data_IF_780315552922
#
_entry.id   IF_780315552922
#
_cell.length_a   1.000
_cell.length_b   1.000
_cell.length_c   1.000
_cell.angle_alpha   90.00
_cell.angle_beta   90.00
_cell.angle_gamma   90.00
#
_symmetry.space_group_name_H-M   'P 1'
#
loop_
_entity.id
_entity.type
_entity.pdbx_description
1 polymer ?
#
# COMPACT_ATOMS: atom_id res chain seq x y z
N UNK A 1 -27.29 8.19 0.46
CA UNK A 1 -26.12 7.11 -0.37
C UNK A 1 -26.77 7.56 -1.51
N UNK A 2 -24.76 7.11 -1.83
CA UNK A 2 -24.70 6.65 -3.57
C UNK A 2 -24.99 5.41 -3.51
N UNK A 3 -25.74 5.41 -5.39
CA UNK A 3 -26.40 4.29 -5.73
C UNK A 3 -25.81 3.27 -6.66
N UNK A 4 -25.09 1.93 -5.76
CA UNK A 4 -24.44 0.96 -6.14
C UNK A 4 -24.82 0.39 -7.77
N UNK A 5 -25.93 0.96 -8.01
CA UNK A 5 -26.88 0.30 -9.26
C UNK A 5 -26.16 1.43 -10.70
N UNK A 6 -25.50 1.12 -11.54
CA UNK A 6 -24.89 1.89 -12.48
C UNK A 6 -26.03 2.20 -13.43
N UNK A 7 -25.82 3.54 -13.93
CA UNK A 7 -26.82 4.12 -14.82
C UNK A 7 -26.38 4.30 -16.17
N UNK A 8 -27.17 4.71 -17.01
CA UNK A 8 -27.17 4.26 -18.66
C UNK A 8 -25.80 5.52 -19.45
N UNK A 9 -25.14 6.51 -18.55
CA UNK A 9 -24.29 7.13 -18.67
C UNK A 9 -22.54 6.32 -18.24
N UNK A 10 -23.10 5.89 -17.24
CA UNK A 10 -21.84 5.14 -16.60
C UNK A 10 -21.85 3.39 -17.41
N UNK A 11 -23.04 2.99 -17.64
CA UNK A 11 -22.61 2.13 -18.28
C UNK A 11 -22.09 2.05 -19.77
N UNK A 12 -22.34 3.11 -20.69
CA UNK A 12 -22.16 3.46 -21.99
C UNK A 12 -20.54 3.99 -21.72
N UNK A 13 -20.00 4.73 -20.21
CA UNK A 13 -18.59 5.28 -20.44
C UNK A 13 -17.58 4.68 -19.25
N UNK A 14 -16.31 4.33 -19.35
CA UNK A 14 -15.83 3.24 -18.16
C UNK A 14 -15.06 4.76 -17.75
N UNK A 15 -14.96 5.83 -18.16
CA UNK A 15 -14.67 7.10 -17.44
C UNK A 15 -15.17 7.73 -16.34
N UNK A 16 -16.84 7.56 -16.47
CA UNK A 16 -17.84 8.07 -15.50
C UNK A 16 -18.17 6.49 -14.65
N UNK A 17 -17.79 5.28 -14.94
CA UNK A 17 -18.11 4.52 -14.10
C UNK A 17 -16.84 4.16 -13.37
N UNK A 18 -15.69 4.39 -13.91
CA UNK A 18 -14.02 4.83 -12.54
C UNK A 18 -14.21 5.93 -11.94
N UNK A 19 -14.97 7.09 -12.19
CA UNK A 19 -15.30 8.26 -11.21
C UNK A 19 -16.39 7.72 -10.40
N UNK A 20 -17.09 6.68 -10.75
CA UNK A 20 -18.31 6.33 -9.67
C UNK A 20 -17.76 5.75 -9.07
N UNK A 21 -17.19 4.81 -9.27
CA UNK A 21 -15.82 4.20 -7.84
C UNK A 21 -15.37 4.99 -6.99
N UNK A 22 -14.63 6.14 -7.59
CA UNK A 22 -13.97 7.44 -6.76
C UNK A 22 -15.17 8.06 -5.56
N UNK A 23 -16.76 8.08 -6.25
CA UNK A 23 -17.53 8.48 -5.25
C UNK A 23 -17.95 7.34 -4.38
N UNK A 24 -17.77 5.89 -4.39
CA UNK A 24 -18.56 5.00 -3.79
C UNK A 24 -16.91 4.52 -2.55
N UNK A 25 -16.39 4.68 -3.06
CA UNK A 25 -15.07 4.51 -2.08
C UNK A 25 -15.36 5.40 -1.11
N UNK A 26 -15.97 4.98 -0.04
CA UNK A 26 -16.35 5.58 1.44
C UNK A 26 -15.15 4.98 2.50
N UNK A 27 -14.09 4.20 2.39
CA UNK A 27 -12.83 4.08 3.27
C UNK A 27 -11.91 4.79 2.74
N UNK A 28 -12.07 5.28 1.55
CA UNK A 28 -11.25 6.55 0.91
C UNK A 28 -10.45 7.34 2.55
N UNK A 29 -9.18 7.70 2.73
CA UNK A 29 -8.47 8.30 3.62
C UNK A 29 -8.02 9.50 3.19
N UNK A 30 -8.65 10.89 3.95
CA UNK A 30 -8.25 12.57 3.85
C UNK A 30 -7.07 12.88 4.07
N UNK A 31 -6.48 13.76 3.13
CA UNK A 31 -5.44 14.36 3.56
C UNK A 31 -5.74 15.22 4.58
N UNK A 32 -4.76 15.43 5.56
CA UNK A 32 -4.59 16.02 6.69
C UNK A 32 -5.63 16.11 7.52
N UNK A 33 -6.02 14.74 7.40
CA UNK A 33 -7.49 13.85 8.81
C UNK A 33 -6.46 12.90 8.90
N UNK A 34 -6.17 11.99 8.21
CA UNK A 34 -6.52 10.49 8.21
C UNK A 34 -4.74 10.04 7.46
N UNK A 35 -3.79 11.65 6.82
CA UNK A 35 -2.13 11.07 6.86
C UNK A 35 -2.00 12.51 6.13
N UNK A 36 -0.41 12.79 6.46
CA UNK A 36 0.33 13.78 6.20
C UNK A 36 1.49 13.26 4.76
N UNK A 37 1.40 14.40 3.75
CA UNK A 37 2.40 13.77 3.21
C UNK A 37 3.17 15.33 3.37
N UNK A 38 4.78 14.94 2.76
CA UNK A 38 5.75 15.92 2.58
C UNK A 38 6.23 15.97 1.39
N UNK A 39 5.83 16.48 0.44
CA UNK A 39 6.10 15.94 -1.18
C UNK A 39 7.40 17.01 -1.67
N UNK A 40 8.09 18.07 -1.26
CA UNK A 40 9.39 18.21 -1.28
C UNK A 40 9.28 18.89 -2.11
N UNK A 41 10.47 18.80 -3.21
CA UNK A 41 11.13 19.52 -4.56
C UNK A 41 10.72 17.71 -5.51
N UNK A 42 10.71 18.55 -6.69
CA UNK A 42 10.73 17.99 -8.18
C UNK A 42 11.57 17.92 -8.72
N UNK A 43 11.42 16.87 -9.76
CA UNK A 43 12.51 16.66 -10.48
C UNK A 43 12.77 16.02 -11.77
N UNK A 44 13.34 15.39 -12.66
CA UNK A 44 13.27 14.66 -13.73
C UNK A 44 13.36 12.97 -13.58
N UNK A 45 12.78 12.51 -14.10
CA UNK A 45 12.87 10.96 -14.33
C UNK A 45 14.13 10.44 -14.60
N UNK A 46 14.49 11.25 -15.13
CA UNK A 46 16.23 10.06 -15.34
C UNK A 46 17.43 10.85 -14.49
N UNK A 47 16.97 11.82 -13.73
CA UNK A 47 17.46 12.53 -12.76
C UNK A 47 17.42 11.71 -11.51
N UNK A 48 18.56 11.46 -11.09
CA UNK A 48 18.99 10.46 -10.03
C UNK A 48 19.66 11.25 -7.96
N UNK A 49 19.81 12.47 -8.45
CA UNK A 49 19.84 13.28 -7.60
C UNK A 49 18.91 13.01 -6.15
N UNK A 50 19.45 13.25 -5.08
CA UNK A 50 18.42 13.53 -4.00
C UNK A 50 17.68 14.63 -3.90
N UNK A 51 16.33 15.18 -3.69
CA UNK A 51 15.64 15.89 -3.72
C UNK A 51 14.44 15.90 -2.85
N UNK A 52 14.93 14.63 -1.99
CA UNK A 52 13.59 14.87 -0.81
C UNK A 52 14.37 14.27 0.28
N UNK A 53 14.62 14.83 1.22
CA UNK A 53 15.60 14.47 2.73
C UNK A 53 14.90 14.00 3.19
N UNK A 54 13.45 14.14 3.53
CA UNK A 54 12.44 13.45 4.61
C UNK A 54 11.61 12.72 3.80
N UNK A 55 11.07 11.41 4.31
CA UNK A 55 10.30 10.63 4.40
C UNK A 55 8.41 11.07 3.25
N UNK A 56 8.47 10.69 2.46
CA UNK A 56 6.72 11.16 1.30
C UNK A 56 5.91 11.13 2.53
N UNK A 57 5.73 10.41 3.39
CA UNK A 57 4.73 10.06 4.06
C UNK A 57 5.62 10.60 5.82
N UNK A 58 4.69 11.97 6.47
CA UNK A 58 5.08 12.32 7.54
C UNK A 58 4.45 11.74 8.74
N UNK A 59 2.92 11.15 8.29
CA UNK A 59 1.77 10.92 9.20
C UNK A 59 1.21 9.73 8.71
N UNK A 60 0.87 8.66 9.01
CA UNK A 60 -1.16 8.15 8.85
C UNK A 60 -1.16 7.41 10.36
N UNK A 61 -2.67 7.75 10.04
CA UNK A 61 -3.19 7.52 11.40
C UNK A 61 -3.44 5.84 11.75
N UNK A 62 -2.92 5.92 12.88
CA UNK A 62 -2.83 3.78 13.18
C UNK A 62 -4.14 3.62 12.97
N UNK A 63 -5.23 3.94 13.39
CA UNK A 63 -6.93 3.56 13.10
C UNK A 63 -7.31 2.94 11.81
N UNK A 64 -6.44 3.58 11.01
CA UNK A 64 -6.49 3.05 9.24
C UNK A 64 -6.28 1.50 9.73
N UNK A 65 -4.93 0.79 9.88
CA UNK A 65 -4.68 -0.42 10.16
C UNK A 65 -5.57 -1.23 10.93
N UNK A 66 -7.17 -0.61 11.89
CA UNK A 66 -8.14 -1.36 12.59
C UNK A 66 -9.13 -1.43 10.99
N UNK A 67 -8.74 -0.86 10.21
CA UNK A 67 -10.00 -0.83 8.84
C UNK A 67 -10.05 -2.53 8.85
N UNK A 68 -10.91 -3.16 8.20
CA UNK A 68 -10.78 -4.60 8.03
C UNK A 68 -10.45 -4.49 6.61
N UNK A 69 -10.65 -4.04 5.50
CA UNK A 69 -9.97 -3.75 4.37
C UNK A 69 -8.45 -3.68 3.66
N UNK A 70 -8.40 -2.66 4.67
CA UNK A 70 -6.09 -2.42 4.72
C UNK A 70 -5.71 -2.98 5.82
N UNK A 71 -6.69 -3.67 6.76
CA UNK A 71 -6.07 -4.87 7.60
C UNK A 71 -5.52 -6.40 7.26
N UNK A 72 -6.65 -6.57 6.42
CA UNK A 72 -6.10 -7.86 5.41
C UNK A 72 -5.45 -7.38 4.31
N UNK A 73 -5.45 -6.24 3.73
CA UNK A 73 -3.74 -5.86 2.87
C UNK A 73 -2.68 -5.93 3.55
N UNK A 74 -2.55 -5.73 4.62
CA UNK A 74 -0.99 -5.53 5.68
C UNK A 74 -0.83 -7.06 5.43
N UNK A 75 -1.60 -7.99 6.22
CA UNK A 75 -1.49 -9.34 6.56
C UNK A 75 -1.20 -9.98 5.33
N UNK A 76 -2.25 -9.63 3.95
CA UNK A 76 -1.33 -10.23 2.81
C UNK A 76 -0.23 -9.92 2.37
N UNK A 77 0.26 -8.55 2.32
CA UNK A 77 1.78 -7.67 2.15
C UNK A 77 2.68 -9.07 2.86
N UNK A 78 2.88 -8.79 4.22
CA UNK A 78 3.31 -9.78 5.22
C UNK A 78 4.05 -11.04 4.84
N UNK A 79 3.25 -11.43 3.97
CA UNK A 79 3.52 -12.71 3.44
C UNK A 79 4.68 -13.33 2.30
N UNK A 80 4.73 -11.95 1.58
CA UNK A 80 5.61 -11.96 0.18
C UNK A 80 6.57 -11.33 0.18
N UNK A 81 8.22 -12.46 -0.44
CA UNK A 81 9.39 -11.63 -0.60
C UNK A 81 9.61 -10.78 -1.75
N UNK A 82 10.55 -10.10 -1.75
CA UNK A 82 10.71 -9.26 -3.27
C UNK A 82 11.48 -9.76 -4.07
N UNK A 83 11.92 -10.89 -4.16
CA UNK A 83 12.85 -11.96 -5.46
C UNK A 83 12.11 -12.41 -6.08
N UNK A 84 11.84 -12.60 -7.08
CA UNK A 84 11.14 -13.53 -7.92
C UNK A 84 11.64 -14.90 -8.28
N UNK A 85 11.32 -15.45 -8.87
CA UNK A 85 11.31 -17.12 -9.43
C UNK A 85 11.77 -17.97 -8.57
N UNK A 86 11.79 -18.17 -7.00
CA UNK A 86 11.16 -19.04 -6.56
C UNK A 86 9.77 -19.65 -6.35
N UNK A 87 9.81 -21.08 -6.45
CA UNK A 87 8.47 -21.51 -6.72
C UNK A 87 7.72 -21.21 -4.87
N UNK A 88 6.99 -20.45 -5.14
CA UNK A 88 6.15 -19.96 -3.91
C UNK A 88 5.32 -21.54 -3.59
N UNK A 89 5.00 -21.82 -2.16
CA UNK A 89 4.33 -22.89 -1.80
C UNK A 89 3.30 -22.40 -0.94
N UNK A 90 2.39 -21.69 -1.82
CA UNK A 90 1.23 -21.17 -1.38
C UNK A 90 0.20 -22.03 0.06
N UNK A 91 0.45 -21.50 1.68
CA UNK A 91 0.06 -22.24 2.68
C UNK A 91 -1.21 -22.25 2.49
N UNK A 92 -1.89 -22.77 3.89
CA UNK A 92 -3.48 -23.24 3.56
C UNK A 92 -3.55 -21.80 4.81
N UNK A 93 -2.83 -20.87 5.18
CA UNK A 93 -2.74 -19.86 5.89
C UNK A 93 -3.10 -18.72 4.84
N UNK A 94 -2.18 -18.63 3.69
CA UNK A 94 -2.09 -17.45 2.97
C UNK A 94 -3.95 -17.78 2.35
N UNK A 95 -4.23 -18.95 1.64
CA UNK A 95 -5.25 -19.24 1.25
C UNK A 95 -6.43 -18.34 2.02
N UNK A 96 -6.19 -18.86 3.48
CA UNK A 96 -7.59 -18.37 3.97
C UNK A 96 -7.49 -16.88 4.10
N UNK A 97 -6.20 -16.44 4.06
CA UNK A 97 -5.86 -14.99 4.31
C UNK A 97 -6.60 -14.12 2.87
N UNK A 98 -6.37 -14.63 1.73
CA UNK A 98 -6.69 -14.22 0.19
C UNK A 98 -8.32 -14.49 0.23
N UNK A 99 -9.16 -15.66 0.90
CA UNK A 99 -10.07 -15.71 0.62
C UNK A 99 -11.22 -15.12 1.88
N UNK A 100 -10.30 -14.59 3.21
CA UNK A 100 -10.84 -12.87 3.63
C UNK A 100 -10.87 -11.99 3.14
N UNK A 101 -9.48 -11.76 2.99
CA UNK A 101 -9.28 -10.04 1.85
C UNK A 101 -10.52 -10.04 0.72
N UNK A 102 -10.51 -11.38 -0.10
CA UNK A 102 -11.70 -11.63 -0.76
C UNK A 102 -13.22 -11.08 -0.50
N UNK A 103 -13.69 -11.86 0.58
CA UNK A 103 -14.58 -11.64 1.57
C UNK A 103 -14.78 -10.24 2.14
N UNK A 104 -13.89 -9.53 2.40
CA UNK A 104 -13.96 -8.27 2.78
C UNK A 104 -14.36 -7.45 1.49
N UNK A 105 -13.25 -7.05 0.76
CA UNK A 105 -13.50 -6.24 -0.55
C UNK A 105 -15.18 -6.52 -1.30
N UNK A 106 -15.32 -7.75 -1.51
CA UNK A 106 -16.36 -7.93 -2.16
C UNK A 106 -17.99 -7.42 -1.44
N UNK A 107 -18.14 -7.13 -0.29
CA UNK A 107 -19.01 -6.68 -0.03
C UNK A 107 -19.21 -4.86 0.27
N UNK A 108 -18.01 -4.11 0.04
CA UNK A 108 -18.25 -2.99 -0.49
C UNK A 108 -19.12 -2.23 -1.33
N UNK A 109 -18.80 -0.95 -1.44
CA UNK A 109 -19.90 0.02 -2.29
C UNK A 109 -18.85 -0.54 -3.85
N UNK A 110 -17.75 -0.05 -3.90
CA UNK A 110 -16.94 0.23 -5.28
C UNK A 110 -17.03 -1.39 -5.68
N UNK A 111 -16.67 -2.61 -4.92
CA UNK A 111 -16.96 -4.29 -5.47
C UNK A 111 -18.78 -4.46 -6.13
N UNK A 112 -19.53 -3.70 -5.76
CA UNK A 112 -20.79 -4.23 -5.79
C UNK A 112 -20.94 -3.24 -6.78
N UNK A 113 -20.74 -2.10 -7.34
CA UNK A 113 -20.85 -1.72 -8.57
C UNK A 113 -20.19 -1.74 -9.61
N UNK A 114 -18.79 -2.32 -9.03
CA UNK A 114 -18.00 -3.46 -10.62
C UNK A 114 -18.56 -4.45 -10.72
N UNK A 115 -19.08 -5.10 -9.72
CA UNK A 115 -20.05 -6.23 -10.75
C UNK A 115 -21.04 -5.99 -11.33
N UNK A 116 -21.93 -5.13 -10.04
CA UNK A 116 -22.75 -4.77 -11.34
C UNK A 116 -22.95 -4.14 -12.74
N UNK A 117 -21.46 -2.66 -13.05
CA UNK A 117 -20.98 -2.48 -13.88
C UNK A 117 -20.65 -3.59 -15.19
N UNK A 118 -20.49 -4.78 -14.70
CA UNK A 118 -19.68 -6.07 -15.11
C UNK A 118 -20.51 -6.82 -15.63
N UNK A 119 -22.00 -6.97 -14.82
CA UNK A 119 -22.70 -7.58 -15.55
C UNK A 119 -23.57 -7.07 -16.77
N UNK A 120 -23.80 -5.34 -16.35
CA UNK A 120 -24.97 -5.07 -17.60
C UNK A 120 -24.03 -4.91 -18.66
N UNK A 121 -22.66 -4.79 -19.04
CA UNK A 121 -21.95 -4.94 -20.16
C UNK A 121 -21.57 -6.34 -20.45
N UNK A 122 -22.50 -7.27 -19.78
CA UNK A 122 -21.48 -8.86 -20.20
C UNK A 122 -20.24 -9.36 -19.89
N UNK A 123 -19.70 -8.47 -19.29
CA UNK A 123 -18.20 -8.42 -18.57
C UNK A 123 -17.93 -9.43 -17.75
N UNK A 124 -18.88 -9.85 -17.44
CA UNK A 124 -18.88 -10.90 -15.99
C UNK A 124 -20.58 -11.37 -16.23
N UNK A 125 -20.36 -12.66 -15.60
CA UNK A 125 -21.95 -13.00 -15.34
C UNK A 125 -21.71 -14.23 -13.98
N UNK A 126 -22.62 -14.36 -13.38
CA UNK A 126 -23.16 -15.02 -12.21
C UNK A 126 -23.38 -14.04 -10.76
N UNK A 127 -23.77 -14.74 -9.91
CA UNK A 127 -23.77 -13.70 -8.70
C UNK A 127 -22.49 -13.20 -7.63
N UNK A 128 -22.76 -12.59 -6.79
CA UNK A 128 -21.08 -12.11 -5.99
C UNK A 128 -20.09 -13.41 -5.87
N UNK A 129 -21.19 -14.39 -5.11
CA UNK A 129 -20.23 -15.73 -5.14
C UNK A 129 -19.30 -16.26 -6.48
N UNK A 130 -19.90 -16.36 -7.49
CA UNK A 130 -19.20 -16.36 -9.01
C UNK A 130 -18.53 -15.46 -9.54
N UNK A 131 -18.55 -14.24 -8.87
CA UNK A 131 -17.73 -12.91 -9.30
C UNK A 131 -16.03 -13.12 -8.25
N UNK A 132 -16.68 -13.39 -7.01
CA UNK A 132 -15.73 -13.47 -5.72
C UNK A 132 -14.69 -15.16 -6.31
N UNK A 133 -14.82 -16.01 -7.10
CA UNK A 133 -14.61 -17.03 -8.08
C UNK A 133 -13.07 -16.51 -9.15
N UNK A 134 -13.80 -15.58 -9.58
CA UNK A 134 -13.01 -14.85 -10.93
C UNK A 134 -12.45 -13.97 -10.22
N UNK A 135 -12.58 -12.97 -9.25
CA UNK A 135 -11.36 -12.58 -8.53
C UNK A 135 -10.36 -13.03 -7.99
N UNK A 136 -10.65 -14.17 -7.56
CA UNK A 136 -9.74 -15.22 -6.75
C UNK A 136 -9.11 -15.78 -8.28
N UNK A 137 -9.58 -16.39 -9.45
CA UNK A 137 -8.83 -16.83 -10.37
C UNK A 137 -8.02 -15.66 -11.13
N UNK A 138 -8.31 -14.16 -10.85
CA UNK A 138 -7.90 -13.21 -12.12
C UNK A 138 -6.49 -12.63 -10.83
N UNK A 139 -6.89 -12.63 -9.53
CA UNK A 139 -5.61 -11.89 -8.89
C UNK A 139 -4.51 -13.09 -7.95
N UNK A 140 -5.43 -14.06 -7.42
CA UNK A 140 -4.81 -14.86 -6.79
C UNK A 140 -4.16 -16.49 -7.22
N UNK A 141 -4.84 -16.65 -8.61
CA UNK A 141 -4.72 -17.83 -9.23
C UNK A 141 -2.85 -17.31 -9.98
N UNK A 142 -2.23 -17.91 -9.14
CA UNK A 142 -0.73 -18.45 -9.89
C UNK A 142 -0.39 -18.56 -11.37
N UNK A 143 0.62 -17.62 -11.97
CA UNK A 143 1.33 -18.02 -12.87
C UNK A 143 2.28 -18.26 -13.67
N UNK A 144 2.68 -18.59 -14.29
CA UNK A 144 4.49 -18.86 -14.17
C UNK A 144 5.04 -18.13 -14.93
N UNK A 145 6.25 -17.36 -14.72
CA UNK A 145 6.96 -15.88 -14.90
C UNK A 145 8.34 -16.77 -15.24
N UNK A 146 9.12 -17.00 -14.32
CA UNK A 146 10.32 -17.58 -14.77
C UNK A 146 10.45 -19.07 -13.97
N UNK A 147 9.46 -19.11 -13.06
CA UNK A 147 9.78 -20.72 -12.54
C UNK A 147 8.34 -21.29 -12.69
N UNK A 148 7.57 -22.27 -12.13
CA UNK A 148 6.45 -22.63 -12.36
C UNK A 148 5.56 -22.34 -11.16
N UNK A 149 4.46 -21.68 -11.63
CA UNK A 149 3.74 -21.23 -10.44
C UNK A 149 4.74 -19.92 -9.29
N UNK A 150 4.89 -19.24 -10.01
CA UNK A 150 5.97 -18.38 -9.37
C UNK A 150 5.38 -17.12 -9.18
N UNK A 151 4.32 -16.39 -9.05
CA UNK A 151 3.98 -15.54 -9.09
C UNK A 151 2.38 -14.81 -9.67
N UNK A 152 1.73 -14.17 -8.91
CA UNK A 152 -0.20 -13.72 -9.35
C UNK A 152 0.01 -12.51 -9.67
N UNK A 153 -1.84 -12.52 -9.86
CA UNK A 153 -1.58 -10.74 -10.08
C UNK A 153 -1.78 -9.31 -9.06
N UNK A 154 -1.83 -10.27 -7.92
CA UNK A 154 -1.47 -9.26 -6.71
C UNK A 154 -0.34 -9.33 -6.37
N UNK A 155 0.61 -9.83 -5.89
CA UNK A 155 2.15 -9.28 -5.95
C UNK A 155 2.29 -8.33 -7.08
N UNK A 156 2.35 -8.45 -8.40
CA UNK A 156 2.74 -7.57 -9.50
C UNK A 156 1.79 -6.03 -9.23
N UNK A 157 0.71 -5.95 -8.61
CA UNK A 157 -0.11 -4.62 -8.42
C UNK A 157 0.05 -4.09 -6.65
N UNK A 158 0.14 -5.13 -5.84
CA UNK A 158 0.75 -4.55 -4.17
C UNK A 158 1.56 -4.72 -3.72
N UNK A 159 2.08 -5.64 -3.90
CA UNK A 159 4.12 -5.84 -3.35
C UNK A 159 4.98 -5.02 -4.43
N UNK A 160 4.75 -5.53 -5.61
CA UNK A 160 5.57 -5.04 -6.29
C UNK A 160 7.07 -6.14 -6.59
N UNK A 161 7.77 -6.71 -7.52
CA UNK A 161 8.52 -7.36 -7.58
C UNK A 161 10.15 -7.08 -7.90
N UNK A 162 10.80 -7.46 -7.44
CA UNK A 162 12.35 -7.48 -8.55
C UNK A 162 12.47 -8.09 -9.62
N UNK A 163 12.81 -7.75 -10.72
CA UNK A 163 13.27 -8.76 -11.46
C UNK A 163 14.28 -8.26 -12.76
N UNK A 164 15.60 -9.05 -12.43
CA UNK A 164 16.51 -8.64 -12.87
C UNK A 164 17.45 -7.17 -12.79
N UNK A 165 17.53 -6.63 -11.32
CA UNK A 165 17.91 -5.71 -10.85
C UNK A 165 16.92 -4.65 -11.18
N UNK A 166 15.62 -5.20 -11.13
CA UNK A 166 14.46 -3.62 -11.05
C UNK A 166 13.34 -4.09 -10.78
N UNK A 167 12.92 -2.65 -9.95
CA UNK A 167 12.03 -3.17 -9.53
C UNK A 167 10.59 -3.21 -10.27
N UNK A 168 9.65 -4.04 -10.51
CA UNK A 168 9.10 -4.03 -11.37
C UNK A 168 7.20 -3.82 -11.07
N UNK A 169 6.18 -3.45 -10.54
CA UNK A 169 5.20 -3.43 -9.60
C UNK A 169 5.53 -2.34 -8.28
N UNK A 170 4.75 -2.15 -7.32
CA UNK A 170 5.25 -1.36 -6.21
C UNK A 170 4.27 0.07 -6.45
N UNK A 171 3.41 -0.15 -7.00
CA UNK A 171 2.40 1.03 -7.01
C UNK A 171 1.48 1.10 -6.19
N UNK A 172 1.07 0.29 -5.53
CA UNK A 172 0.09 0.86 -4.58
C UNK A 172 0.78 1.83 -3.09
N UNK A 173 -0.26 2.61 -2.82
CA UNK A 173 0.52 3.63 -2.14
C UNK A 173 0.42 2.91 -0.74
N UNK A 174 0.10 1.90 -0.10
CA UNK A 174 0.16 1.76 1.42
C UNK A 174 1.45 0.75 1.59
N UNK A 175 1.62 -0.26 0.14
CA UNK A 175 3.14 -0.91 0.23
C UNK A 175 4.01 -0.08 0.46
N UNK A 176 4.37 1.12 -0.33
CA UNK A 176 5.11 2.26 -0.45
C UNK A 176 5.30 3.03 0.91
N UNK A 177 4.38 2.69 1.85
CA UNK A 177 4.53 3.63 2.74
C UNK A 177 4.67 2.36 3.70
N UNK A 178 4.86 1.09 3.63
CA UNK A 178 5.32 0.13 4.88
C UNK A 178 6.41 0.19 4.09
N UNK A 179 6.77 0.32 3.16
CA UNK A 179 8.46 0.45 2.92
C UNK A 179 9.16 1.21 3.57
N UNK A 180 8.94 2.54 3.08
CA UNK A 180 9.27 4.16 3.66
C UNK A 180 9.49 3.87 5.37
N UNK A 181 8.46 3.49 5.79
CA UNK A 181 8.17 3.52 7.49
C UNK A 181 9.32 2.32 8.01
N UNK A 182 9.52 1.22 7.07
CA UNK A 182 10.88 -0.07 7.73
C UNK A 182 11.98 0.70 7.23
N UNK A 183 12.22 1.88 6.46
CA UNK A 183 13.45 2.17 6.01
C UNK A 183 14.22 1.36 5.08
N UNK A 184 13.29 1.00 4.09
CA UNK A 184 13.53 0.08 2.50
C UNK A 184 13.93 0.91 1.87
N UNK A 185 12.13 1.44 2.03
CA UNK A 185 12.20 3.01 0.39
C UNK A 185 12.49 4.11 1.14
N UNK A 186 13.29 5.27 -0.07
CA UNK A 186 13.85 6.03 0.54
C UNK A 186 13.23 6.94 -1.27
N UNK A 187 12.39 8.05 -0.11
CA UNK A 187 10.92 8.83 -1.80
C UNK A 187 12.36 9.52 -2.05
N UNK A 188 12.34 9.95 -3.31
CA UNK A 188 13.65 10.96 -4.19
C UNK A 188 13.18 12.13 -4.66
N UNK A 189 11.75 12.36 -4.34
CA UNK A 189 11.05 13.62 -5.27
C UNK A 189 9.98 13.34 -6.01
N UNK A 190 9.30 14.22 -6.33
CA UNK A 190 8.30 14.36 -7.15
C UNK A 190 8.94 14.03 -8.87
N UNK A 191 8.11 13.63 -9.64
CA UNK A 191 8.56 13.59 -11.20
C UNK A 191 7.74 14.18 -11.87
N UNK A 192 8.52 15.61 -12.38
CA UNK A 192 7.51 16.42 -13.30
C UNK A 192 7.03 16.23 -14.76
N UNK A 193 6.14 16.18 -15.53
CA UNK A 193 5.83 15.09 -16.49
C UNK A 193 6.45 16.32 -17.66
N UNK A 194 6.98 15.18 -18.35
CA UNK A 194 7.73 15.69 -19.64
C UNK A 194 6.73 16.39 -20.52
N UNK A 195 6.35 17.47 -20.57
CA UNK A 195 5.56 17.74 -21.96
C UNK A 195 5.84 19.64 -22.12
N UNK A 196 6.33 19.59 -23.62
CA UNK A 196 6.42 21.27 -23.76
C UNK A 196 5.29 22.18 -23.98
N UNK A 197 5.05 23.27 -23.40
CA UNK A 197 4.34 24.12 -23.53
C UNK A 197 3.22 23.87 -22.77
N UNK A 198 2.83 23.11 -22.25
CA UNK A 198 1.82 22.44 -20.89
C UNK A 198 2.27 23.41 -19.70
N UNK A 199 1.40 24.16 -18.72
CA UNK A 199 1.92 24.50 -17.62
C UNK A 199 1.58 23.34 -16.62
N UNK A 200 2.49 22.89 -16.23
CA UNK A 200 2.45 22.06 -14.61
C UNK A 200 2.46 22.47 -13.62
N UNK A 201 1.06 21.70 -12.98
CA UNK A 201 0.71 22.43 -11.78
C UNK A 201 1.20 21.85 -10.69
N UNK A 202 2.23 22.07 -9.58
CA UNK A 202 3.14 21.46 -9.05
C UNK A 202 2.27 20.60 -8.08
N UNK A 203 2.55 19.41 -7.76
CA UNK A 203 1.57 19.29 -6.48
C UNK A 203 1.62 19.11 -5.23
N UNK A 204 0.19 19.27 -4.55
CA UNK A 204 0.76 19.68 -2.64
C UNK A 204 0.73 18.78 -1.76
N UNK A 205 0.62 18.78 -0.76
CA UNK A 205 0.84 17.58 0.27
C UNK A 205 -0.58 17.18 1.13
N UNK A 206 -1.61 17.44 -0.43
CA UNK A 206 -3.20 16.93 -0.37
C UNK A 206 -3.43 15.80 -1.48
N UNK A 207 -2.26 15.84 -2.43
CA UNK A 207 -2.30 15.38 -3.88
C UNK A 207 -2.43 14.29 -3.44
N UNK A 208 -3.86 12.95 -4.27
CA UNK A 208 -4.07 11.82 -4.64
C UNK A 208 -4.02 11.01 -5.56
N UNK A 209 -2.78 11.79 -6.68
CA UNK A 209 -2.08 11.00 -7.00
C UNK A 209 -1.16 11.59 -7.68
N UNK A 210 0.51 10.88 -7.29
CA UNK A 210 1.38 11.19 -7.26
C UNK A 210 2.62 10.38 -8.38
N UNK A 211 2.74 11.00 -9.20
CA UNK A 211 4.46 10.55 -9.99
C UNK A 211 5.45 10.77 -9.30
N UNK A 212 6.40 9.93 -9.11
CA UNK A 212 7.88 9.87 -7.58
C UNK A 212 8.78 9.16 -8.29
N UNK A 213 10.17 9.43 -7.82
CA UNK A 213 10.96 8.58 -7.83
C UNK A 213 11.19 8.08 -6.43
N UNK A 214 11.57 6.68 -6.03
CA UNK A 214 12.10 6.31 -4.93
C UNK A 214 13.31 5.28 -5.43
N UNK A 215 14.14 5.08 -4.15
CA UNK A 215 15.21 3.90 -4.12
C UNK A 215 14.57 2.78 -3.05
N UNK A 216 14.57 1.31 -3.40
CA UNK A 216 14.34 0.77 -3.05
C UNK A 216 15.42 -0.28 -2.46
N UNK A 217 15.80 0.12 -1.04
CA UNK A 217 17.49 -0.71 -0.95
C UNK A 217 18.34 -0.12 -1.49
N UNK A 218 19.13 -1.15 -2.75
CA UNK A 218 20.03 -1.00 -3.40
C UNK A 218 19.23 -0.22 -4.61
N UNK A 219 18.38 -0.36 -4.84
CA UNK A 219 17.77 -0.29 -6.77
C UNK A 219 17.01 0.76 -6.58
N UNK A 220 16.62 1.62 -7.61
CA UNK A 220 16.38 3.04 -8.10
C UNK A 220 15.04 2.69 -9.17
N UNK A 221 13.81 2.78 -8.78
CA UNK A 221 11.90 2.97 -9.45
C UNK A 221 12.36 4.17 -10.14
N UNK A 222 12.78 4.57 -10.79
CA UNK A 222 13.24 5.83 -11.55
C UNK A 222 11.69 6.51 -11.91
N UNK A 223 10.90 5.67 -11.81
CA UNK A 223 9.49 6.48 -12.18
C UNK A 223 7.94 5.40 -11.35
N UNK A 224 7.64 5.49 -10.23
CA UNK A 224 6.71 5.33 -10.01
C UNK A 224 5.70 6.40 -9.83
N UNK A 225 4.11 5.62 -9.86
CA UNK A 225 2.49 6.76 -10.40
C UNK A 225 2.00 5.83 -9.18
N UNK A 226 1.08 6.61 -7.73
CA UNK A 226 0.50 5.78 -6.96
C UNK A 226 -1.30 7.09 -6.61
N UNK A 227 -1.96 6.17 -6.61
CA UNK A 227 -3.19 6.91 -6.24
C UNK A 227 -3.30 6.54 -4.33
N UNK A 228 -3.05 7.97 -3.93
CA UNK A 228 -2.22 8.51 -2.22
C UNK A 228 -3.75 7.91 -1.71
N UNK A 229 -4.11 7.34 -0.49
CA UNK A 229 -5.07 7.29 0.21
C UNK A 229 -6.12 6.57 -0.01
N UNK A 230 -6.40 6.18 -1.52
CA UNK A 230 -7.66 5.20 -1.90
C UNK A 230 -7.60 4.04 -0.58
N UNK A 231 -8.77 3.35 -0.89
CA UNK A 231 -8.65 2.23 -0.22
C UNK A 231 -8.55 1.01 -1.38
N UNK A 232 -8.06 -0.45 -0.59
CA UNK A 232 -7.46 -1.44 -1.09
C UNK A 232 -8.70 -2.02 -2.23
N UNK A 233 -9.91 -2.10 -1.85
CA UNK A 233 -11.23 -2.30 -2.66
C UNK A 233 -11.33 -1.15 -3.91
N UNK A 234 -11.13 0.14 -3.80
CA UNK A 234 -11.14 0.70 -4.63
C UNK A 234 -10.31 0.39 -5.93
N UNK A 235 -9.20 0.35 -5.33
CA UNK A 235 -7.90 -0.43 -6.18
C UNK A 235 -8.17 -1.47 -7.31
N UNK A 236 -9.12 -2.94 -6.17
CA UNK A 236 -9.28 -4.44 -6.91
C UNK A 236 -10.44 -3.86 -7.76
N UNK A 237 -11.29 -2.89 -7.17
CA UNK A 237 -12.28 -2.49 -8.27
C UNK A 237 -12.33 -2.25 -9.55
N UNK A 238 -11.32 -1.08 -9.37
CA UNK A 238 -11.10 -0.22 -10.65
C UNK A 238 -10.13 -1.06 -11.43
N UNK A 239 -8.89 -2.01 -11.02
CA UNK A 239 -8.33 -2.37 -11.71
C UNK A 239 -8.90 -3.85 -12.69
N UNK A 240 -9.98 -4.13 -11.80
CA UNK A 240 -10.53 -5.57 -12.33
C UNK A 240 -11.65 -5.02 -13.36
N UNK A 241 -12.03 -3.71 -13.20
CA UNK A 241 -12.98 -3.22 -14.42
C UNK A 241 -12.32 -2.44 -15.72
N UNK A 242 -11.07 -2.41 -14.63
CA UNK A 242 -10.18 -2.06 -16.74
C UNK A 242 -9.44 -3.18 -17.42
N UNK A 243 -9.13 -4.29 -16.46
CA UNK A 243 -9.12 -5.10 -16.89
C UNK A 243 -9.97 -6.46 -17.82
N UNK A 244 -11.13 -6.26 -16.80
CA UNK A 244 -12.37 -6.93 -17.66
C UNK A 244 -12.79 -5.89 -18.98
N UNK A 245 -12.41 -4.67 -19.09
CA UNK A 245 -12.56 -4.13 -19.96
C UNK A 245 -12.46 -4.53 -21.53
N UNK A 246 -11.26 -5.24 -21.30
CA UNK A 246 -10.09 -5.59 -22.39
C UNK A 246 -9.60 -4.97 -23.29
N UNK A 247 -8.91 -3.75 -22.81
CA UNK A 247 -8.03 -3.05 -23.53
C UNK A 247 -6.79 -2.63 -22.36
N UNK A 248 -5.59 -2.39 -22.95
CA UNK A 248 -4.14 -2.55 -22.18
C UNK A 248 -4.27 -0.81 -21.70
N UNK A 249 -4.70 0.32 -22.24
CA UNK A 249 -4.73 1.50 -21.86
C UNK A 249 -6.33 2.71 -21.51
N UNK A 250 -6.53 2.13 -20.63
CA UNK A 250 -8.18 2.87 -19.70
C UNK A 250 -7.89 4.33 -19.49
N UNK A 251 -8.11 5.39 -20.12
CA UNK A 251 -8.42 6.81 -19.83
C UNK A 251 -9.29 7.12 -19.36
N UNK A 252 -9.17 7.18 -18.31
CA UNK A 252 -10.33 7.55 -16.88
C UNK A 252 -10.11 8.94 -15.91
N UNK A 253 -11.46 9.40 -15.97
CA UNK A 253 -11.37 10.35 -14.95
C UNK A 253 -11.58 9.62 -13.17
N UNK A 254 -10.78 10.15 -12.36
CA UNK A 254 -10.54 9.94 -11.22
C UNK A 254 -11.13 10.80 -10.16
N UNK A 255 -12.33 11.31 -9.71
CA UNK A 255 -12.32 12.60 -9.11
C UNK A 255 -11.93 13.68 -9.90
N UNK A 256 -10.84 14.52 -9.08
CA UNK A 256 -10.19 15.47 -9.82
C UNK A 256 -9.01 15.27 -10.57
N UNK A 257 -8.42 14.33 -11.05
CA UNK A 257 -7.45 13.36 -11.70
C UNK A 257 -7.75 12.68 -12.86
N UNK A 258 -6.96 13.06 -13.93
CA UNK A 258 -7.30 12.13 -15.45
C UNK A 258 -6.05 11.26 -15.16
N UNK A 259 -5.92 9.74 -15.57
CA UNK A 259 -5.40 8.91 -15.19
C UNK A 259 -5.68 8.06 -17.19
N UNK A 260 -4.40 7.21 -17.17
CA UNK A 260 -4.71 6.09 -17.67
C UNK A 260 -4.48 4.93 -16.96
N UNK A 261 -5.41 4.26 -16.77
CA UNK A 261 -4.95 3.03 -15.78
C UNK A 261 -4.22 1.83 -16.87
N UNK A 262 -3.29 1.81 -16.76
CA UNK A 262 -2.32 0.73 -17.81
C UNK A 262 -2.96 -0.85 -17.08
N UNK A 263 -3.26 -1.70 -17.75
CA UNK A 263 -3.67 -3.11 -17.58
C UNK A 263 -2.66 -4.08 -18.42
N UNK A 264 -1.90 -4.69 -18.06
CA UNK A 264 -1.14 -5.95 -18.58
C UNK A 264 -1.55 -7.24 -18.14
N UNK A 265 -1.32 -8.71 -19.09
CA UNK A 265 -1.90 -9.28 -18.89
C UNK A 265 -1.23 -10.87 -19.43
N UNK A 266 -1.84 -11.62 -18.39
CA UNK A 266 -1.04 -12.75 -18.49
C UNK A 266 -2.10 -14.48 -18.71
N UNK A 267 -1.23 -15.15 -20.01
CA UNK A 267 -2.11 -16.26 -20.20
C UNK A 267 -2.57 -16.00 -21.46
N UNK A 268 -3.97 -16.76 -21.79
CA UNK A 268 -4.67 -16.71 -23.52
C UNK A 268 -6.21 -16.85 -22.78
N UNK A 269 -6.93 -16.29 -23.58
CA UNK A 269 -8.24 -16.42 -23.99
C UNK A 269 -9.12 -16.36 -22.39
N UNK A 270 -9.56 -17.63 -21.84
CA UNK A 270 -10.36 -18.10 -20.96
C UNK A 270 -9.48 -17.98 -19.61
N UNK A 271 -8.53 -18.30 -20.09
CA UNK A 271 -7.24 -18.67 -18.53
C UNK A 271 -6.35 -17.32 -18.43
N UNK A 272 -6.69 -15.93 -19.14
CA UNK A 272 -5.97 -15.06 -18.83
C UNK A 272 -6.14 -14.44 -17.55
N UNK A 273 -5.29 -13.64 -16.98
CA UNK A 273 -5.08 -13.20 -15.56
C UNK A 273 -4.70 -11.47 -15.61
N UNK A 274 -4.67 -10.94 -14.31
CA UNK A 274 -4.27 -9.75 -14.09
C UNK A 274 -2.74 -9.94 -14.10
N UNK A 275 -2.34 -9.28 -15.10
CA UNK A 275 -0.71 -8.97 -14.78
C UNK A 275 -0.51 -7.41 -13.70
N UNK A 276 0.63 -6.58 -13.88
CA UNK A 276 1.09 -5.48 -13.81
C UNK A 276 0.07 -4.49 -13.98
N UNK A 277 -0.14 -3.97 -13.17
CA UNK A 277 -1.49 -2.88 -13.52
C UNK A 277 -1.42 -1.89 -12.60
N UNK A 278 -1.03 -0.56 -12.76
CA UNK A 278 -0.87 0.93 -12.71
C UNK A 278 -2.23 1.94 -13.04
N UNK A 279 -2.04 3.27 -12.33
CA UNK A 279 -2.44 4.16 -13.04
C UNK A 279 -1.06 5.32 -13.69
N UNK A 280 -1.19 5.87 -14.64
CA UNK A 280 -0.51 6.83 -14.99
C UNK A 280 -1.31 7.88 -15.45
N UNK A 281 -0.33 9.21 -14.57
CA UNK A 281 -0.82 10.37 -14.49
C UNK A 281 -1.05 11.02 -15.66
N UNK A 282 -2.51 11.67 -16.67
CA UNK A 282 -2.31 12.36 -17.23
C UNK A 282 -2.57 13.63 -17.04
N UNK A 283 -2.14 15.00 -18.36
CA UNK A 283 -1.80 16.29 -18.33
C UNK A 283 -3.15 16.34 -18.10
N UNK A 284 -3.93 17.63 -17.43
CA UNK A 284 -5.27 18.05 -16.41
C UNK A 284 -5.34 18.84 -18.33
N UNK A 285 -6.63 19.14 -18.81
CA UNK A 285 -6.85 20.05 -19.90
C UNK A 285 -6.81 21.20 -18.81
N UNK A 286 -7.15 22.39 -19.18
CA UNK A 286 -7.46 23.56 -19.04
C UNK A 286 -8.87 23.58 -18.28
N UNK A 287 -9.74 23.32 -18.74
CA UNK A 287 -10.92 23.42 -17.99
C UNK A 287 -10.95 22.13 -16.64
N UNK A 288 -9.93 21.08 -17.07
CA UNK A 288 -10.28 20.31 -15.63
C UNK A 288 -8.74 21.05 -14.88
N UNK A 289 -7.83 21.63 -14.76
CA UNK A 289 -7.14 22.58 -14.10
C UNK A 289 -7.89 23.21 -13.16
N UNK A 290 -8.80 24.29 -14.17
CA UNK A 290 -9.71 25.37 -13.67
C UNK A 290 -10.49 24.44 -12.39
N UNK A 291 -11.50 23.25 -13.05
CA UNK A 291 -11.96 22.36 -11.88
C UNK A 291 -11.20 22.13 -10.63
N UNK A 292 -10.21 21.81 -11.43
CA UNK A 292 -8.57 21.08 -9.73
C UNK A 292 -8.79 22.06 -8.82
N UNK A 293 -8.58 23.65 -9.38
CA UNK A 293 -7.86 24.58 -8.50
C UNK A 293 -9.11 25.21 -8.08
N UNK A 294 -10.43 24.97 -8.55
CA UNK A 294 -11.71 25.83 -8.03
C UNK A 294 -12.16 24.61 -6.42
N UNK A 295 -12.22 23.67 -6.58
CA UNK A 295 -12.23 21.89 -5.88
C UNK A 295 -11.31 23.30 -4.93
N UNK A 296 -10.03 22.93 -5.33
CA UNK A 296 -9.15 23.35 -4.20
C UNK A 296 -9.34 24.49 -3.24
N UNK A 297 -9.83 25.87 -4.04
CA UNK A 297 -10.67 26.77 -3.15
C UNK A 297 -11.79 26.65 -2.37
N UNK A 298 -12.63 25.69 -3.02
CA UNK A 298 -14.21 25.66 -2.34
C UNK A 298 -13.37 24.90 -0.94
N UNK A 299 -12.86 23.92 -0.81
CA UNK A 299 -12.61 23.52 -0.03
C UNK A 299 -11.33 24.17 1.10
N UNK A 300 -10.80 25.19 0.90
CA UNK A 300 -10.13 26.05 1.53
C UNK A 300 -11.34 26.95 2.18
N UNK A 301 -12.15 27.34 1.45
CA UNK A 301 -13.12 28.17 1.55
C UNK A 301 -13.93 27.57 2.87
N UNK A 302 -15.00 26.40 3.01
CA UNK A 302 -15.37 25.47 4.02
C UNK A 302 -14.60 25.41 5.01
N UNK A 303 -13.25 24.88 4.63
CA UNK A 303 -12.33 24.79 5.92
C UNK A 303 -12.17 26.10 6.83
N UNK A 304 -12.09 27.72 6.26
CA UNK A 304 -12.08 28.44 6.94
C UNK A 304 -13.02 29.13 7.65
N UNK A 305 -14.63 29.03 7.02
CA UNK A 305 -15.78 28.73 7.84
C UNK A 305 -16.19 27.95 9.03
N UNK A 306 -14.97 26.77 9.08
CA UNK A 306 -14.80 26.08 10.31
C UNK A 306 -14.30 25.97 11.05
N UNK A 307 -12.85 26.99 10.83
CA UNK A 307 -12.03 27.27 11.86
C UNK A 307 -12.34 27.90 13.06
N UNK A 308 -13.35 28.59 12.65
CA UNK A 308 -13.60 29.23 14.28
C UNK A 308 -14.42 28.21 15.36
N UNK A 309 -14.35 26.97 15.27
CA UNK A 309 -14.50 26.14 16.68
C UNK A 309 -13.26 25.04 16.60
N UNK A 310 -12.03 24.98 16.28
CA UNK A 310 -10.84 24.04 16.36
C UNK A 310 -10.09 24.81 17.64
N UNK A 311 -9.58 24.78 18.49
CA UNK A 311 -9.33 25.25 19.48
C UNK A 311 -7.45 24.83 19.12
N UNK A 312 -6.82 25.50 19.67
CA UNK A 312 -5.16 25.38 18.75
C UNK A 312 -4.49 23.79 19.66
N UNK A 313 -4.32 23.04 18.94
CA UNK A 313 -3.14 22.12 19.37
C UNK A 313 -2.17 22.53 19.80
N UNK A 314 -0.95 21.73 20.60
CA UNK A 314 -0.03 22.33 20.69
C UNK A 314 1.31 21.69 20.03
N UNK A 315 2.21 22.54 19.20
CA UNK A 315 3.12 22.17 18.23
C UNK A 315 3.61 20.78 19.03
N UNK A 316 4.04 19.66 17.98
CA UNK A 316 4.82 18.47 18.69
C UNK A 316 5.79 18.38 19.04
N UNK A 317 6.29 17.95 20.15
CA UNK A 317 7.57 18.07 21.19
C UNK A 317 9.01 17.72 20.41
N UNK A 318 10.08 18.45 19.87
CA UNK A 318 11.05 17.87 19.46
C UNK A 318 11.77 16.52 19.60
N UNK A 319 12.10 15.74 18.86
CA UNK A 319 12.43 14.28 19.04
C UNK A 319 12.05 13.51 17.58
N UNK A 320 13.31 12.77 17.64
CA UNK A 320 12.61 11.37 16.16
C UNK A 320 11.03 11.34 15.83
N UNK A 321 10.60 11.08 14.27
CA UNK A 321 9.27 11.25 14.13
C UNK A 321 8.59 9.74 14.57
N UNK A 322 9.05 8.90 14.80
CA UNK A 322 8.40 7.85 15.55
C UNK A 322 8.87 7.34 16.84
N UNK A 323 8.07 6.86 17.97
CA UNK A 323 7.94 6.29 19.01
C UNK A 323 8.63 4.76 19.26
N UNK A 324 9.19 4.03 19.84
CA UNK A 324 9.64 2.81 19.78
C UNK A 324 8.45 1.88 19.38
N UNK A 325 8.63 0.91 18.56
CA UNK A 325 7.46 -0.24 17.95
C UNK A 325 6.76 -1.09 19.71
N UNK A 326 5.79 -1.02 19.51
CA UNK A 326 4.98 -1.64 21.08
C UNK A 326 5.81 -2.85 21.17
N UNK A 327 6.65 -3.12 22.48
CA UNK A 327 7.18 -4.79 22.85
C UNK A 327 8.98 -4.22 23.59
N UNK A 328 9.46 -2.66 23.53
CA UNK A 328 10.37 -2.79 23.78
C UNK A 328 10.41 -1.94 25.43
N UNK A 329 11.11 -2.48 26.60
CA UNK A 329 10.91 -2.18 27.39
C UNK A 329 12.75 -0.69 27.55
N UNK A 330 11.67 0.11 28.47
CA UNK A 330 13.25 1.33 27.86
C UNK A 330 14.11 0.99 28.67
N UNK A 331 15.52 1.21 27.91
CA UNK A 331 16.78 1.65 28.65
C UNK A 331 17.00 3.53 28.51
N UNK A 332 17.56 4.08 29.91
CA UNK A 332 17.58 5.29 29.62
C UNK A 332 18.76 5.72 28.59
N UNK A 333 19.30 6.94 28.46
CA UNK A 333 19.93 7.75 28.15
C UNK A 333 20.95 8.49 28.59
N UNK A 334 22.36 8.52 29.12
CA UNK A 334 23.04 9.15 29.65
C UNK A 334 22.77 11.04 29.56
N UNK A 335 22.86 12.09 30.13
CA UNK A 335 23.57 13.25 30.20
C UNK A 335 23.94 13.66 31.40
N UNK A 336 24.56 14.83 31.56
CA UNK A 336 25.85 14.57 32.46
C UNK A 336 26.09 15.35 34.09
N UNK A 337 27.50 15.13 34.03
CA UNK A 337 27.55 15.18 35.40
C UNK A 337 27.18 16.32 36.39
N UNK A 338 27.34 16.33 37.83
CA UNK A 338 26.65 17.62 38.81
C UNK A 338 26.06 17.04 40.18
N UNK A 339 27.58 16.66 40.72
CA UNK A 339 27.22 16.73 42.37
C UNK A 339 26.67 16.36 43.41
N UNK A 340 26.19 15.99 44.15
CA UNK A 340 25.97 16.24 45.63
C UNK A 340 25.53 14.85 46.32
N UNK A 341 26.45 14.01 46.81
CA UNK A 341 25.49 13.50 48.51
C UNK A 341 24.21 13.46 49.08
N UNK A 342 23.95 11.99 48.98
CA UNK A 342 23.51 11.32 50.27
C UNK A 342 23.29 10.07 50.26
N UNK A 343 23.27 8.86 50.63
CA UNK A 343 23.07 7.34 50.43
C UNK A 343 22.69 6.43 51.05
N UNK A 344 22.76 4.84 50.64
CA UNK A 344 22.05 4.04 51.33
C UNK A 344 20.82 3.97 51.41
N UNK A 345 20.53 2.26 51.09
CA UNK A 345 21.24 1.16 51.13
C UNK A 345 20.56 0.22 49.98
N UNK A 346 20.53 -1.16 49.28
CA UNK A 346 21.13 -1.99 50.09
C UNK A 346 21.92 -3.06 48.85
N UNK A 347 22.47 -4.31 49.07
CA UNK A 347 23.59 -5.18 48.54
C UNK A 347 23.02 -6.66 48.85
N UNK A 348 23.53 -7.47 47.14
CA UNK A 348 24.02 -8.54 47.15
C UNK A 348 22.85 -9.88 47.44
N UNK A 349 22.82 -10.91 46.97
CA UNK A 349 21.99 -11.77 46.84
C UNK A 349 21.59 -13.04 47.61
N UNK A 350 21.18 -14.38 47.12
CA UNK A 350 21.04 -15.41 47.67
C UNK A 350 21.07 -16.95 46.55
N UNK A 351 21.32 -17.81 47.46
CA UNK A 351 21.25 -19.06 45.89
C UNK A 351 20.89 -20.48 47.21
N UNK A 352 20.81 -21.26 45.99
CA UNK A 352 19.90 -22.66 46.47
C UNK A 352 20.12 -23.01 47.27
N UNK A 353 19.52 -24.02 48.10
CA UNK A 353 19.81 -25.67 47.98
C UNK A 353 19.05 -26.48 48.51
N UNK A 354 19.05 -27.74 47.76
CA UNK A 354 18.03 -28.87 48.06
C UNK A 354 17.15 -29.32 49.04
N UNK A 355 16.40 -30.37 49.01
CA UNK A 355 15.97 -31.74 48.15
C UNK A 355 14.28 -32.00 48.36
N UNK A 356 13.56 -32.99 48.08
CA UNK A 356 14.22 -34.72 47.59
C UNK A 356 12.71 -35.33 47.57
N UNK A 357 12.49 -36.38 46.52
CA UNK A 357 13.09 -36.93 45.77
C UNK A 357 12.86 -37.88 44.63
N UNK A 358 11.84 -38.76 44.18
CA UNK A 358 12.60 -40.31 44.35
C UNK A 358 12.16 -41.07 43.05
N UNK A 359 11.75 -41.96 42.68
CA UNK A 359 11.73 -43.21 41.98
C UNK A 359 10.59 -43.28 41.09
N UNK A 360 10.55 -43.20 39.68
CA UNK A 360 10.85 -44.23 38.72
C UNK A 360 10.56 -45.63 38.23
N UNK A 361 10.26 -46.57 37.02
CA UNK A 361 11.24 -45.66 36.02
C UNK A 361 10.46 -45.88 34.69
N UNK A 362 10.74 -46.52 33.50
CA UNK A 362 10.98 -47.18 32.40
C UNK A 362 9.65 -45.83 31.28
N UNK A 363 9.87 -45.95 30.09
CA UNK A 363 11.04 -46.86 29.19
C UNK A 363 11.62 -45.47 28.22
N UNK A 364 12.26 -45.52 26.71
CA UNK A 364 13.07 -44.76 26.06
C UNK A 364 12.71 -45.43 24.69
N UNK A 365 13.13 -44.06 23.82
CA UNK A 365 12.97 -43.98 22.21
C UNK A 365 13.28 -42.70 22.02
N UNK A 366 14.40 -41.92 21.37
CA UNK A 366 14.89 -42.20 20.21
C UNK A 366 14.38 -40.84 19.18
N UNK A 367 15.60 -40.12 18.41
CA UNK A 367 15.68 -39.07 17.63
C UNK A 367 15.05 -38.04 17.53
N UNK A 368 14.82 -37.38 16.49
CA UNK A 368 16.09 -36.30 15.51
C UNK A 368 16.23 -35.02 15.78
N UNK A 369 17.02 -34.73 15.33
CA UNK A 369 17.47 -33.59 15.08
C UNK A 369 18.31 -32.91 13.58
N UNK A 370 17.10 -31.89 13.80
CA UNK A 370 17.74 -30.78 12.36
C UNK A 370 19.12 -29.84 13.46
N UNK A 371 19.95 -29.50 12.66
CA UNK A 371 20.88 -28.57 12.85
C UNK A 371 20.42 -27.03 12.14
N UNK A 372 20.35 -25.63 12.34
CA UNK A 372 20.23 -25.14 11.85
C UNK A 372 21.61 -23.88 12.54
N UNK A 373 22.72 -23.42 11.51
CA UNK A 373 24.17 -22.95 12.50
C UNK A 373 24.00 -22.22 11.64
N UNK A 374 24.11 -21.01 11.33
CA UNK A 374 25.38 -19.95 10.40
C UNK A 374 24.58 -18.32 11.52
N UNK A 375 26.29 -17.88 12.02
CA UNK A 375 26.01 -16.98 12.26
C UNK A 375 27.28 -16.67 13.44
N UNK A 376 28.42 -16.87 13.00
CA UNK A 376 29.40 -16.26 13.82
C UNK A 376 30.38 -15.44 12.47
N UNK A 377 30.73 -14.05 13.03
CA UNK A 377 31.62 -13.06 12.42
C UNK A 377 32.79 -13.38 12.05
N UNK A 378 33.15 -12.83 10.56
CA UNK A 378 34.59 -12.92 10.48
C UNK A 378 34.86 -11.52 10.61
N UNK A 379 35.83 -10.79 11.18
CA UNK A 379 36.37 -10.13 11.35
C UNK A 379 38.29 -10.05 10.21
N UNK A 380 38.26 -8.86 9.53
CA UNK A 380 39.33 -8.90 8.89
C UNK A 380 39.06 -7.50 7.81
#
# INVERSE_FOLDING_TARGET
>A
MTSVIPTFSELKSLSAACNKLWELDTNRLEPNVHYELNVQEGKNAFDRSDMARDPLFTFVDPSVFERPTYKMLFELLDNYERETGVTEKVTPKELAENNMFLNAVIETAPMRYAHAWLLKNHKATGDLKDFKKKLEFIWFGLYRREARNDSSGFEHVFVGEEKNGKICGCHNWLQVYNEERNGRINYKGYIRPRQRGCKFMEPTNKEQLLTFQFQWEDETKLVSTSLIGVSPEFEIALYTMCFLNGQENNHVQLGPYLCNIKCFSFGRGKDTKIGTTFPEALPLTEAQAAAKIQSILRGRITRSHISHVRRQAPPPPPGPAWGPPPGGAATPALQPTGTHSTGNAWAKPLSQSASSAAASPVAALVALKPIGAWGQPHIF
#
